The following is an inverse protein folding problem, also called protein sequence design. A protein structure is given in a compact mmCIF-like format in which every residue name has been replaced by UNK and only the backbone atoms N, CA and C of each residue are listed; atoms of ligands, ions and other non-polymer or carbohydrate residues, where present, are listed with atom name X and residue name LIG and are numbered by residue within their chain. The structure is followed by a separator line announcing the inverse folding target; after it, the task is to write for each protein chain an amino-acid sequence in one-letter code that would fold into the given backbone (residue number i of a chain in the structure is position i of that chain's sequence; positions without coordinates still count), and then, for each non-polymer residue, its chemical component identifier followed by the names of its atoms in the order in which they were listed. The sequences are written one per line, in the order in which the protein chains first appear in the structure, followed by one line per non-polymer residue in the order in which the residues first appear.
data_IF_029965817701
#
_entry.id   IF_029965817701
#
_cell.length_a   1.000
_cell.length_b   1.000
_cell.length_c   1.000
_cell.angle_alpha   90.00
_cell.angle_beta   90.00
_cell.angle_gamma   90.00
#
_symmetry.space_group_name_H-M   'P 1'
#
loop_
_entity.id
_entity.type
_entity.pdbx_description
1 polymer ?
#
# COMPACT_ATOMS: atom_id res chain seq x y z
N UNK A 1 5.50 2.22 18.26
CA UNK A 1 4.43 1.48 18.32
C UNK A 1 3.13 2.14 17.08
N UNK A 2 3.67 2.67 15.97
CA UNK A 2 2.43 2.78 14.89
C UNK A 2 3.58 2.03 13.84
N UNK A 3 2.31 0.83 13.88
CA UNK A 3 2.41 0.10 12.86
C UNK A 3 1.44 0.48 11.40
N UNK A 4 2.17 0.54 10.18
CA UNK A 4 1.06 1.29 9.07
C UNK A 4 -0.49 1.40 9.62
N UNK A 5 -0.75 2.04 9.32
CA UNK A 5 -2.72 2.52 9.60
C UNK A 5 -3.19 2.15 8.63
N UNK A 6 -3.62 0.61 9.21
CA UNK A 6 -4.54 -0.30 8.20
C UNK A 6 -5.70 0.22 8.53
N UNK A 7 -6.75 0.16 7.32
CA UNK A 7 -8.08 0.56 7.44
C UNK A 7 -8.81 0.08 8.86
N UNK A 8 -8.23 -0.35 9.90
CA UNK A 8 -8.64 -0.45 11.16
C UNK A 8 -8.59 0.51 12.22
N UNK A 9 -7.06 1.64 11.53
CA UNK A 9 -7.20 2.54 12.19
C UNK A 9 -7.67 3.80 12.20
N UNK A 10 -8.67 3.75 11.23
CA UNK A 10 -9.47 5.22 11.08
C UNK A 10 -10.55 5.05 12.25
N UNK A 11 -10.36 6.58 12.52
CA UNK A 11 -11.13 6.90 13.53
C UNK A 11 -12.53 7.06 12.95
N UNK A 12 -13.80 7.12 14.16
CA UNK A 12 -15.03 7.46 13.47
C UNK A 12 -15.36 8.80 13.31
N UNK A 13 -15.90 9.26 12.08
CA UNK A 13 -15.79 10.55 11.29
C UNK A 13 -14.59 11.43 11.07
N UNK A 14 -13.71 10.71 11.11
CA UNK A 14 -12.50 11.16 10.52
C UNK A 14 -12.37 11.68 9.11
N UNK A 15 -11.87 12.72 8.46
CA UNK A 15 -11.47 13.01 7.46
C UNK A 15 -10.45 12.92 6.56
N UNK A 16 -10.94 12.23 5.57
CA UNK A 16 -9.65 11.17 4.69
C UNK A 16 -9.75 12.43 3.75
N UNK A 17 -8.07 12.41 3.13
CA UNK A 17 -7.45 12.94 1.95
C UNK A 17 -7.31 12.31 1.06
N UNK A 18 -8.05 12.03 -0.47
CA UNK A 18 -7.60 11.37 -1.19
C UNK A 18 -6.95 12.52 -2.43
N UNK A 19 -5.41 12.27 -2.26
CA UNK A 19 -5.05 13.41 -3.19
C UNK A 19 -5.38 13.47 -4.96
N UNK A 20 -5.48 12.54 -5.52
CA UNK A 20 -5.38 11.46 -6.68
C UNK A 20 -6.86 11.18 -6.62
N UNK A 21 -7.26 11.23 -7.58
CA UNK A 21 -8.47 10.47 -8.03
C UNK A 21 -8.18 9.21 -8.84
N UNK A 22 -8.30 7.95 -7.51
CA UNK A 22 -8.25 6.81 -7.59
C UNK A 22 -9.54 5.66 -7.41
N UNK A 23 -10.10 5.36 -8.50
CA UNK A 23 -10.72 4.33 -8.27
C UNK A 23 -11.01 3.53 -7.50
N UNK A 24 -9.90 2.50 -6.99
CA UNK A 24 -9.79 1.37 -6.70
C UNK A 24 -9.62 1.75 -4.78
N UNK A 25 -8.99 3.42 -4.24
CA UNK A 25 -9.01 3.62 -2.93
C UNK A 25 -10.86 3.96 -2.94
N UNK A 26 -11.38 4.96 -3.41
CA UNK A 26 -12.70 5.05 -3.20
C UNK A 26 -13.36 4.26 -3.25
N UNK A 27 -13.56 2.53 -3.94
CA UNK A 27 -14.11 1.68 -3.89
C UNK A 27 -13.97 0.96 -2.42
N UNK A 28 -12.57 1.11 -2.09
CA UNK A 28 -12.31 0.18 -0.28
C UNK A 28 -12.65 0.89 0.69
N UNK A 29 -12.82 2.35 0.41
CA UNK A 29 -13.22 3.46 1.13
C UNK A 29 -14.84 3.94 1.42
N UNK A 30 -15.42 3.42 0.64
CA UNK A 30 -16.51 3.74 0.44
C UNK A 30 -17.30 2.91 1.65
N UNK A 31 -17.57 1.69 1.94
CA UNK A 31 -17.87 1.01 2.81
C UNK A 31 -17.61 2.03 4.56
N UNK A 32 -16.39 2.40 4.80
CA UNK A 32 -16.30 3.20 5.98
C UNK A 32 -16.52 4.78 6.01
N UNK A 33 -17.55 5.23 4.93
CA UNK A 33 -18.16 6.79 5.02
C UNK A 33 -19.31 5.78 5.39
N UNK A 34 -19.73 4.86 5.31
CA UNK A 34 -21.24 4.18 5.76
C UNK A 34 -21.17 3.56 7.15
N UNK A 35 -20.17 3.21 7.11
CA UNK A 35 -20.35 2.12 8.77
C UNK A 35 -19.50 3.59 9.75
N UNK A 36 -18.64 3.99 9.56
CA UNK A 36 -18.13 5.05 10.19
C UNK A 36 -18.24 6.61 10.35
N UNK A 37 -19.03 6.95 9.42
CA UNK A 37 -19.33 8.45 9.16
C UNK A 37 -17.97 8.99 8.76
N UNK A 38 -17.39 8.55 7.81
CA UNK A 38 -15.85 8.99 7.91
C UNK A 38 -16.38 9.73 5.90
N UNK A 39 -15.35 10.60 6.50
CA UNK A 39 -15.12 11.75 5.21
C UNK A 39 -14.45 12.16 4.35
N UNK A 40 -15.08 11.68 2.93
CA UNK A 40 -13.70 11.31 1.97
C UNK A 40 -13.83 13.12 1.02
N UNK A 41 -12.46 13.63 1.09
CA UNK A 41 -11.85 14.66 0.20
C UNK A 41 -11.20 14.72 -0.51
N UNK A 42 -11.33 15.70 -1.18
CA UNK A 42 -9.85 15.81 -2.66
C UNK A 42 -8.99 16.62 -2.15
N UNK A 43 -9.55 17.84 -1.24
CA UNK A 43 -8.47 18.94 -1.15
C UNK A 43 -9.14 19.86 0.42
N UNK A 44 -8.32 19.99 0.84
CA UNK A 44 -8.49 21.05 2.23
C UNK A 44 -7.81 20.72 3.38
N UNK A 45 -8.49 20.56 4.72
CA UNK A 45 -8.39 20.33 5.97
C UNK A 45 -8.87 18.88 5.99
N UNK A 46 -8.19 18.23 6.42
CA UNK A 46 -7.93 16.73 6.82
C UNK A 46 -7.24 15.85 7.79
N UNK A 47 -7.53 14.53 8.66
CA UNK A 47 -6.84 14.29 9.68
C UNK A 47 -6.24 13.32 9.02
N UNK A 48 -6.10 12.38 7.80
CA UNK A 48 -5.37 11.25 7.21
C UNK A 48 -5.65 11.59 6.11
N UNK A 49 -4.70 11.21 5.45
CA UNK A 49 -4.28 11.02 3.95
C UNK A 49 -3.87 10.09 3.41
N UNK A 50 -4.78 9.51 2.09
CA UNK A 50 -4.79 8.13 1.69
C UNK A 50 -3.11 8.38 0.67
N UNK A 51 -2.21 6.82 0.93
CA UNK A 51 -1.25 6.39 -0.12
C UNK A 51 -2.01 5.16 -0.83
N UNK A 52 -1.81 5.43 -2.38
CA UNK A 52 -2.52 4.51 -2.95
C UNK A 52 -1.25 2.98 -3.23
N UNK A 53 -0.67 3.15 -2.09
CA UNK A 53 0.60 2.07 -3.29
C UNK A 53 -0.03 0.80 -2.58
N UNK A 54 0.40 0.17 -3.91
CA UNK A 54 -0.21 -1.37 -3.34
C UNK A 54 0.68 -2.46 -3.34
N UNK A 55 0.76 -3.46 -3.26
CA UNK A 55 1.56 -4.50 -2.32
C UNK A 55 2.78 -4.53 -3.25
N UNK A 56 2.64 -4.76 -4.74
CA UNK A 56 3.74 -5.18 -5.75
C UNK A 56 4.90 -3.77 -5.86
N UNK A 57 4.20 -2.96 -5.77
CA UNK A 57 4.97 -1.29 -5.96
C UNK A 57 5.77 -1.71 -4.98
N UNK A 58 5.29 -1.91 -3.46
CA UNK A 58 5.71 -1.54 -1.78
C UNK A 58 7.33 -3.15 -1.98
N UNK A 59 6.55 -4.04 -2.26
CA UNK A 59 8.14 -4.73 -2.31
C UNK A 59 8.67 -4.86 -3.46
N UNK A 60 8.63 -4.39 -4.30
CA UNK A 60 9.93 -3.81 -5.62
C UNK A 60 10.21 -2.84 -4.84
N UNK A 61 10.08 -1.59 -4.08
CA UNK A 61 10.53 -0.36 -3.75
C UNK A 61 11.72 -1.02 -2.36
N UNK A 62 11.02 -2.35 -1.45
CA UNK A 62 11.73 -2.89 -0.58
C UNK A 62 13.07 -3.45 -1.58
N UNK A 63 12.83 -4.57 -2.55
CA UNK A 63 14.03 -5.03 -3.03
C UNK A 63 15.05 -3.54 -3.81
N UNK A 64 14.43 -3.14 -4.77
CA UNK A 64 15.55 -1.76 -5.03
C UNK A 64 15.83 -1.11 -3.85
N UNK A 65 15.83 -0.93 -2.66
CA UNK A 65 16.61 -0.29 -1.61
C UNK A 65 17.42 -0.95 -1.01
N UNK A 66 17.20 -2.30 -1.00
CA UNK A 66 18.28 -3.45 -0.50
C UNK A 66 19.55 -3.59 -1.36
N UNK A 67 19.03 -3.34 -3.07
CA UNK A 67 19.96 -3.85 -4.00
C UNK A 67 20.85 -2.52 -3.87
N UNK A 68 20.34 -1.39 -3.24
CA UNK A 68 20.85 0.15 -3.80
C UNK A 68 21.90 0.36 -2.51
N UNK A 69 22.01 -0.79 -1.50
CA UNK A 69 22.64 -0.89 -0.21
C UNK A 69 22.26 -0.02 0.90
N UNK A 70 20.75 1.06 0.65
CA UNK A 70 20.40 1.79 1.52
C UNK A 70 19.79 1.07 3.05
N UNK A 71 19.44 -0.28 2.57
CA UNK A 71 19.14 -1.37 3.53
C UNK A 71 17.26 -0.85 3.05
N UNK A 72 16.49 -1.41 4.26
CA UNK A 72 15.15 -0.86 4.10
C UNK A 72 14.68 0.95 4.59
N UNK A 73 13.95 1.32 3.22
CA UNK A 73 13.68 2.88 3.35
C UNK A 73 12.80 2.59 4.49
N UNK A 74 11.88 2.89 5.61
CA UNK A 74 10.62 3.11 6.26
C UNK A 74 10.46 4.16 6.45
N UNK A 75 9.73 4.80 5.70
CA UNK A 75 9.18 6.34 6.09
C UNK A 75 7.17 5.96 6.14
N UNK A 76 6.63 4.99 6.75
CA UNK A 76 5.25 4.92 7.04
C UNK A 76 5.12 6.83 7.54
N UNK A 77 4.24 7.39 7.46
CA UNK A 77 3.56 8.83 8.21
C UNK A 77 2.95 8.54 8.90
N UNK A 78 2.51 9.08 10.00
CA UNK A 78 1.24 9.13 11.38
C UNK A 78 -0.04 9.28 10.51
N UNK A 79 -0.13 9.94 9.56
CA UNK A 79 -1.41 10.33 9.28
C UNK A 79 -1.40 10.24 7.67
N UNK A 80 -0.43 8.74 7.40
CA UNK A 80 -1.18 8.56 6.12
C UNK A 80 -1.72 7.01 6.47
N UNK A 81 -2.76 6.81 5.38
CA UNK A 81 -3.28 5.49 5.70
C UNK A 81 -2.95 4.74 4.18
N UNK A 82 -2.90 3.31 4.07
CA UNK A 82 -2.60 2.64 2.97
C UNK A 82 -3.70 1.84 2.37
N UNK A 83 -4.65 1.68 2.07
CA UNK A 83 -5.79 0.80 1.73
C UNK A 83 -5.55 -0.38 0.84
N UNK A 84 -4.32 -0.18 -0.16
CA UNK A 84 -4.02 -0.92 -1.11
C UNK A 84 -2.92 -1.48 -0.98
N UNK A 85 -2.20 -1.25 0.03
CA UNK A 85 -0.53 -2.16 0.68
C UNK A 85 -0.44 -3.53 0.97
N UNK A 86 -1.74 -4.19 0.89
CA UNK A 86 -1.80 -5.91 1.10
C UNK A 86 -2.50 -6.19 -0.38
N UNK A 87 -2.78 -5.65 -1.12
CA UNK A 87 -3.63 -5.80 -2.18
C UNK A 87 -2.57 -6.09 -3.30
N UNK A 88 -2.33 -7.50 -4.14
CA UNK A 88 -1.66 -7.48 -5.30
C UNK A 88 -2.10 -6.96 -6.50
N UNK A 89 -1.35 -6.37 -7.67
CA UNK A 89 -1.76 -6.14 -8.70
C UNK A 89 -2.52 -6.83 -9.59
N UNK A 90 -2.11 -7.85 -9.36
CA UNK A 90 -3.16 -9.48 -10.21
C UNK A 90 -4.22 -8.57 -9.73
N UNK A 91 -5.10 -8.91 -8.68
CA UNK A 91 -6.22 -8.48 -7.88
C UNK A 91 -6.88 -6.97 -8.22
N UNK A 92 -6.15 -6.45 -8.10
CA UNK A 92 -6.70 -5.08 -9.26
C UNK A 92 -6.66 -4.92 -10.41
N UNK A 93 -5.58 -5.62 -11.45
CA UNK A 93 -6.03 -6.19 -12.69
C UNK A 93 -7.30 -6.68 -12.79
N UNK A 94 -7.31 -8.08 -12.25
CA UNK A 94 -8.83 -8.87 -12.61
C UNK A 94 -10.17 -7.58 -12.20
N UNK A 95 -10.24 -7.30 -10.85
CA UNK A 95 -11.06 -6.27 -10.87
C UNK A 95 -11.81 -5.21 -11.40
N UNK A 96 -10.59 -4.70 -12.12
CA UNK A 96 -10.86 -3.65 -13.16
C UNK A 96 -11.05 -3.94 -14.78
N UNK A 97 -10.62 -5.37 -15.03
CA UNK A 97 -11.37 -6.33 -16.23
C UNK A 97 -12.28 -6.30 -15.93
N UNK A 98 -12.92 -6.55 -14.64
CA UNK A 98 -14.23 -7.46 -14.48
C UNK A 98 -15.52 -6.04 -14.60
N UNK A 99 -15.12 -4.56 -14.44
CA UNK A 99 -15.59 -3.48 -14.53
C UNK A 99 -15.44 -2.67 -15.90
N UNK A 100 -14.50 -3.40 -16.75
CA UNK A 100 -14.51 -2.75 -18.32
C UNK A 100 -13.50 -1.79 -18.19
N UNK A 101 -12.60 -1.63 -17.19
CA UNK A 101 -11.66 -0.65 -17.24
C UNK A 101 -9.86 -0.91 -17.53
N UNK A 102 -9.43 0.05 -17.87
CA UNK A 102 -7.81 -0.37 -18.41
C UNK A 102 -6.94 -1.11 -16.81
N UNK A 103 -6.39 -1.71 -17.11
CA UNK A 103 -5.57 -2.14 -16.27
C UNK A 103 -4.36 -1.40 -15.82
N UNK A 104 -3.89 -1.53 -14.30
CA UNK A 104 -3.06 -0.12 -14.35
C UNK A 104 -1.38 -1.55 -14.08
N UNK A 105 -0.50 -0.39 -13.84
CA UNK A 105 1.04 -1.22 -14.31
C UNK A 105 1.74 -0.90 -12.91
N UNK A 106 2.35 -1.65 -12.33
CA UNK A 106 3.50 -1.01 -11.10
C UNK A 106 4.30 0.61 -11.50
N UNK A 107 3.81 1.12 -10.41
CA UNK A 107 4.13 2.79 -10.57
C UNK A 107 5.97 2.88 -10.22
N UNK A 108 6.36 1.55 -9.85
CA UNK A 108 7.57 1.68 -8.98
C UNK A 108 8.35 0.07 -9.80
N UNK A 109 9.08 -0.04 -10.58
CA UNK A 109 9.56 -0.81 -11.90
C UNK A 109 11.13 -0.88 -11.66
N UNK A 110 11.58 -0.82 -10.47
CA UNK A 110 13.35 -1.01 -10.74
C UNK A 110 13.33 -2.12 -11.48
N UNK A 111 14.16 -2.43 -12.23
CA UNK A 111 14.38 -3.40 -13.13
C UNK A 111 14.83 -4.94 -12.26
N UNK A 112 15.95 -4.84 -11.58
CA UNK A 112 16.87 -5.32 -11.19
C UNK A 112 15.83 -5.82 -9.85
N UNK A 113 14.89 -5.19 -9.09
CA UNK A 113 13.68 -5.42 -7.94
C UNK A 113 12.68 -6.46 -8.97
N UNK A 114 12.58 -5.99 -10.08
CA UNK A 114 11.10 -6.65 -11.23
C UNK A 114 11.82 -8.23 -11.23
N UNK A 115 13.06 -8.06 -11.72
CA UNK A 115 13.45 -9.73 -12.34
C UNK A 115 13.50 -10.39 -11.14
N UNK A 116 14.02 -9.60 -9.87
CA UNK A 116 13.96 -10.84 -8.89
C UNK A 116 12.50 -11.59 -8.26
N UNK A 117 11.33 -10.18 -8.28
CA UNK A 117 10.50 -10.41 -8.00
C UNK A 117 9.53 -11.65 -9.11
N UNK A 118 10.05 -11.91 -10.53
CA UNK A 118 9.87 -12.98 -11.24
C UNK A 118 10.14 -14.11 -10.76
N UNK A 119 11.58 -13.82 -10.45
CA UNK A 119 12.29 -15.07 -10.21
C UNK A 119 11.58 -15.86 -8.87
N UNK A 120 11.20 -15.32 -7.50
CA UNK A 120 10.88 -15.25 -6.57
C UNK A 120 9.01 -15.91 -6.79
N UNK A 121 8.49 -15.60 -7.57
CA UNK A 121 6.97 -16.08 -7.75
C UNK A 121 6.98 -17.90 -8.18
N UNK A 122 7.92 -17.90 -8.72
CA UNK A 122 8.30 -19.42 -9.39
C UNK A 122 8.55 -20.14 -8.15
N UNK A 123 9.43 -19.56 -7.34
CA UNK A 123 10.22 -20.32 -5.94
C UNK A 123 9.47 -19.86 -4.61
N UNK A 124 8.59 -19.28 -4.51
CA UNK A 124 7.70 -18.87 -3.48
C UNK A 124 6.22 -18.10 -3.77
N UNK A 125 5.06 -18.52 -3.87
CA UNK A 125 3.97 -17.74 -4.05
C UNK A 125 3.33 -16.74 -3.66
N UNK A 126 4.14 -16.94 -2.17
CA UNK A 126 3.29 -15.61 -1.06
C UNK A 126 4.76 -15.31 -1.01
N UNK A 127 5.73 -14.78 -1.87
CA UNK A 127 6.33 -14.52 -1.23
C UNK A 127 6.25 -12.40 -0.86
N UNK A 128 5.37 -12.00 -1.60
CA UNK A 128 4.96 -10.73 -1.79
C UNK A 128 4.77 -10.24 -0.18
N UNK A 129 3.51 -11.51 0.40
CA UNK A 129 3.59 -11.21 1.61
C UNK A 129 4.15 -11.44 2.63
N UNK A 130 5.12 -12.51 2.77
CA UNK A 130 6.37 -12.65 3.23
C UNK A 130 7.23 -11.72 3.15
N UNK A 131 7.67 -11.01 2.21
CA UNK A 131 8.88 -9.33 2.38
C UNK A 131 8.21 -8.78 2.99
N UNK A 132 6.94 -8.00 3.02
CA UNK A 132 6.07 -7.29 3.55
C UNK A 132 5.90 -7.53 5.20
N UNK A 133 5.43 -8.68 5.29
CA UNK A 133 5.64 -8.73 6.60
C UNK A 133 7.39 -9.09 7.39
N UNK A 134 7.88 -9.49 6.99
CA UNK A 134 9.49 -9.27 7.44
C UNK A 134 9.94 -7.96 7.30
N UNK A 135 9.48 -7.10 6.94
CA UNK A 135 9.78 -5.49 6.70
C UNK A 135 9.40 -4.82 7.83
N UNK A 136 8.20 -5.27 7.92
CA UNK A 136 7.46 -4.91 9.25
C UNK A 136 8.24 -5.43 10.46
N UNK A 137 8.33 -6.24 10.35
CA UNK A 137 8.95 -6.66 11.96
C UNK A 137 10.25 -5.94 12.16
N UNK A 138 10.80 -5.80 11.29
CA UNK A 138 11.98 -5.73 11.47
C UNK A 138 11.98 -4.02 11.95
N UNK A 139 10.99 -2.97 10.94
CA UNK A 139 10.54 -2.55 11.42
C UNK A 139 10.62 -1.78 12.78
N UNK A 140 9.72 -2.73 13.59
CA UNK A 140 9.11 -2.62 14.63
C UNK A 140 10.07 -2.81 15.69
N UNK A 141 11.04 -3.72 15.23
CA UNK A 141 12.26 -4.30 16.51
C UNK A 141 13.08 -3.44 16.46
N UNK A 142 13.50 -2.25 15.02
CA UNK A 142 14.28 -0.67 15.24
C UNK A 142 13.95 0.35 15.89
N UNK A 143 12.59 0.49 15.71
CA UNK A 143 12.01 0.95 16.38
C UNK A 143 11.84 1.17 18.43
N UNK A 144 12.72 -0.11 18.95
CA UNK A 144 12.57 -0.54 20.25
C UNK A 144 14.41 -0.12 20.77
N UNK A 145 15.13 0.78 20.25
CA UNK A 145 16.60 1.19 20.16
C UNK A 145 16.41 2.43 20.78
#
# INVERSE_FOLDING_TARGET
SKSAKTLSDINPNSTILIPEDNFMVDVILEPYTRKYGVKLVHDGDYDLIVNPVILDDKVNQIFSTIFAGVGIDFNKKDNEIYPLINVPLNWINSFLEMDGKSKIKNVNNDEIASSFMEFLEDVAPQYRENVLKASDYIEKKLEVK
#
